data_IF_740711971060
#
_entry.id   IF_740711971060
#
_cell.length_a   1.000
_cell.length_b   1.000
_cell.length_c   1.000
_cell.angle_alpha   90.00
_cell.angle_beta   90.00
_cell.angle_gamma   90.00
#
_symmetry.space_group_name_H-M   'P 1'
#
loop_
_entity.id
_entity.type
_entity.pdbx_description
1 polymer ?
#
# COMPACT_ATOMS: atom_id res chain seq x y z
N UNK A 1 -10.69 -10.26 7.59
CA UNK A 1 -10.34 -9.82 6.28
C UNK A 1 -11.67 -8.62 6.17
N UNK A 2 -11.54 -7.35 6.17
CA UNK A 2 -12.32 -6.38 5.72
C UNK A 2 -11.95 -5.54 4.98
N UNK A 3 -12.19 -6.16 3.77
CA UNK A 3 -12.43 -5.16 2.56
C UNK A 3 -12.40 -3.99 2.49
N UNK A 4 -11.81 -3.09 1.70
CA UNK A 4 -12.47 -1.56 1.90
C UNK A 4 -13.44 -1.46 1.76
N UNK A 5 -14.53 -0.82 1.96
CA UNK A 5 -16.09 -1.16 1.46
C UNK A 5 -16.66 0.10 1.74
N UNK A 6 -17.35 0.49 1.14
CA UNK A 6 -18.13 1.92 1.24
C UNK A 6 -19.26 1.80 2.54
N UNK A 7 -18.59 2.94 3.75
CA UNK A 7 -19.29 3.31 5.02
C UNK A 7 -21.02 3.09 4.81
N UNK A 8 -21.25 4.08 3.87
CA UNK A 8 -22.72 4.02 3.53
C UNK A 8 -23.67 2.55 2.96
N UNK A 9 -22.78 2.08 2.01
CA UNK A 9 -23.59 0.57 1.12
C UNK A 9 -22.70 -0.36 1.40
N UNK A 10 -21.83 -0.42 2.20
CA UNK A 10 -21.32 -1.79 2.04
C UNK A 10 -20.51 -2.00 0.83
N UNK A 11 -20.93 -1.94 -0.38
CA UNK A 11 -20.66 -1.96 -1.51
C UNK A 11 -18.28 -1.95 -1.13
N UNK A 12 -17.92 -3.28 -1.84
CA UNK A 12 -16.69 -3.48 -2.06
C UNK A 12 -15.62 -2.39 -3.20
N UNK A 13 -14.62 -1.49 -2.59
CA UNK A 13 -14.22 -1.15 -3.58
C UNK A 13 -13.04 -1.38 -3.78
N UNK A 14 -12.53 -1.69 -4.64
CA UNK A 14 -11.38 -1.68 -5.52
C UNK A 14 -10.19 -1.27 -4.84
N UNK A 15 -8.98 -1.54 -4.00
CA UNK A 15 -8.04 -0.47 -3.98
C UNK A 15 -6.88 0.16 -4.24
N UNK A 16 -6.89 -0.22 -6.02
CA UNK A 16 -6.77 0.53 -6.48
C UNK A 16 -7.28 1.62 -7.36
N UNK A 17 -8.90 2.12 -7.05
CA UNK A 17 -9.16 2.52 -7.65
C UNK A 17 -9.26 3.81 -6.44
N UNK A 18 -8.61 4.02 -5.55
CA UNK A 18 -8.57 5.02 -4.01
C UNK A 18 -7.76 5.85 -4.19
N UNK A 19 -8.08 7.11 -5.68
CA UNK A 19 -7.51 8.62 -5.19
C UNK A 19 -8.13 9.23 -3.68
N UNK A 20 -7.46 10.40 -3.21
CA UNK A 20 -7.54 10.93 -2.22
C UNK A 20 -9.41 11.61 -2.21
N UNK A 21 -9.99 11.67 -3.94
CA UNK A 21 -10.81 11.82 -3.85
C UNK A 21 -11.63 11.00 -4.60
N UNK A 22 -12.63 10.00 -4.60
CA UNK A 22 -13.72 9.29 -5.48
C UNK A 22 -15.13 9.14 -4.75
N UNK A 23 -15.66 8.83 -6.00
CA UNK A 23 -17.14 8.53 -6.10
C UNK A 23 -17.91 7.38 -5.42
N UNK A 24 -18.23 7.09 -4.92
CA UNK A 24 -19.09 5.24 -5.02
C UNK A 24 -20.00 5.38 -5.98
N UNK A 25 -19.24 4.41 -7.03
CA UNK A 25 -20.63 4.14 -8.52
C UNK A 25 -21.79 3.36 -7.50
N UNK A 26 -21.92 3.20 -6.70
CA UNK A 26 -23.63 2.28 -6.47
C UNK A 26 -24.46 3.47 -4.95
N UNK A 27 -23.76 4.44 -4.39
CA UNK A 27 -24.43 5.19 -3.78
C UNK A 27 -23.91 7.08 -3.71
N UNK A 28 -23.39 6.78 -4.91
CA UNK A 28 -22.96 8.20 -5.91
C UNK A 28 -22.47 9.18 -4.73
N UNK A 29 -21.83 8.93 -2.86
CA UNK A 29 -21.11 9.65 -2.10
C UNK A 29 -19.78 10.05 -2.22
N UNK A 30 -18.88 10.71 -2.41
CA UNK A 30 -18.14 11.53 -2.33
C UNK A 30 -17.14 10.79 -0.63
N UNK A 31 -16.48 10.26 -1.49
CA UNK A 31 -15.23 9.04 -0.12
C UNK A 31 -13.93 9.94 -0.51
N UNK A 32 -13.61 10.24 0.88
CA UNK A 32 -11.87 10.17 0.82
C UNK A 32 -11.46 8.79 1.69
N UNK A 33 -10.29 8.87 0.65
CA UNK A 33 -9.43 7.70 1.41
C UNK A 33 -7.78 8.17 1.72
N UNK A 34 -7.43 7.91 3.22
CA UNK A 34 -6.54 8.47 3.79
C UNK A 34 -5.06 7.46 3.79
N UNK A 35 -4.22 7.24 2.67
CA UNK A 35 -3.50 6.06 2.46
C UNK A 35 -2.15 6.83 3.13
N UNK A 36 -2.04 8.04 3.20
CA UNK A 36 -1.10 8.58 3.40
C UNK A 36 -0.17 7.90 4.93
N UNK A 37 -0.71 7.67 5.73
CA UNK A 37 0.13 6.58 7.24
C UNK A 37 0.43 5.43 6.62
N UNK A 38 -0.38 4.52 5.53
CA UNK A 38 -0.47 3.39 5.52
C UNK A 38 1.23 3.63 4.71
N UNK A 39 1.17 4.20 3.78
CA UNK A 39 2.30 4.58 3.26
C UNK A 39 3.67 4.61 3.97
N UNK A 40 3.59 5.48 4.57
CA UNK A 40 4.81 5.79 5.44
C UNK A 40 4.63 4.21 6.08
N UNK A 41 4.03 3.79 6.88
CA UNK A 41 3.98 2.39 7.46
C UNK A 41 4.49 1.65 6.25
N UNK A 42 4.46 1.64 5.49
CA UNK A 42 5.02 0.43 4.52
C UNK A 42 6.40 0.42 3.85
N UNK A 43 6.79 2.07 3.97
CA UNK A 43 7.98 2.42 3.59
C UNK A 43 8.90 2.25 4.47
N UNK A 44 8.68 2.41 5.86
CA UNK A 44 9.46 1.73 7.00
C UNK A 44 9.38 0.28 7.21
N UNK A 45 8.16 -0.53 7.18
CA UNK A 45 8.39 -2.13 6.95
C UNK A 45 9.13 -2.35 5.89
N UNK A 46 9.22 -1.72 4.69
CA UNK A 46 10.16 -2.35 3.50
C UNK A 46 11.57 -2.05 3.87
N UNK A 47 12.07 -0.68 4.32
CA UNK A 47 13.14 -0.36 4.99
C UNK A 47 13.63 -1.40 5.65
N UNK A 48 12.68 -1.65 6.68
CA UNK A 48 13.38 -2.92 7.81
C UNK A 48 13.38 -4.28 7.18
N UNK A 49 12.63 -4.44 5.69
CA UNK A 49 12.70 -5.86 5.20
C UNK A 49 14.45 -5.90 4.31
N UNK A 50 14.47 -4.38 3.60
CA UNK A 50 15.79 -4.36 2.94
C UNK A 50 17.04 -4.71 3.85
N UNK A 51 16.64 -4.35 5.20
CA UNK A 51 17.94 -4.06 5.79
C UNK A 51 18.34 -6.53 5.86
N UNK A 52 17.28 -7.50 6.15
CA UNK A 52 16.92 -8.56 5.61
C UNK A 52 17.60 -9.27 4.32
N UNK A 53 16.85 -8.45 3.60
CA UNK A 53 17.39 -8.88 2.06
C UNK A 53 18.88 -8.74 1.54
N UNK A 54 19.33 -7.37 2.11
CA UNK A 54 20.36 -7.47 1.31
C UNK A 54 21.39 -8.00 1.93
N UNK A 55 21.85 -8.37 3.42
CA UNK A 55 22.63 -9.90 3.66
C UNK A 55 22.08 -10.79 3.00
N UNK A 56 21.22 -11.20 2.44
CA UNK A 56 20.53 -12.83 1.70
C UNK A 56 21.08 -12.87 0.65
N UNK A 57 20.52 -11.37 -0.69
CA UNK A 57 21.10 -10.94 -1.77
C UNK A 57 22.86 -11.25 -1.88
N UNK A 58 23.42 -10.90 -1.16
CA UNK A 58 24.92 -10.48 -1.64
C UNK A 58 25.57 -11.91 -0.92
N UNK A 59 24.85 -12.80 0.18
CA UNK A 59 25.19 -14.41 0.52
C UNK A 59 24.96 -15.27 -0.31
N UNK A 60 23.64 -14.92 -1.50
CA UNK A 60 23.32 -15.93 -2.44
C UNK A 60 23.81 -15.28 -3.89
N UNK A 61 24.19 -14.34 -4.54
CA UNK A 61 24.40 -13.98 -5.49
C UNK A 61 26.03 -13.77 -5.49
N UNK A 62 26.73 -13.89 -4.85
CA UNK A 62 28.16 -13.73 -4.93
C UNK A 62 28.77 -12.21 -4.83
N UNK A 63 30.32 -11.86 -5.09
CA UNK A 63 30.90 -10.91 -4.97
C UNK A 63 30.38 -9.93 -6.18
N UNK A 64 29.61 -10.56 -7.41
CA UNK A 64 28.76 -9.45 -8.11
C UNK A 64 27.81 -8.38 -8.06
N UNK A 65 28.66 -7.63 -7.80
CA UNK A 65 28.05 -6.05 -7.36
C UNK A 65 26.71 -5.92 -7.99
N UNK A 66 26.55 -6.05 -9.78
CA UNK A 66 25.36 -5.58 -10.71
C UNK A 66 24.28 -6.50 -10.41
N UNK A 67 24.47 -8.10 -10.84
CA UNK A 67 23.49 -8.88 -10.31
C UNK A 67 22.96 -8.57 -9.13
N UNK A 68 23.63 -8.88 -7.56
CA UNK A 68 23.42 -8.14 -6.77
C UNK A 68 22.16 -7.01 -6.22
N UNK A 69 22.77 -6.25 -6.68
CA UNK A 69 21.87 -5.28 -7.17
C UNK A 69 20.99 -4.98 -7.35
N UNK A 70 20.54 -5.44 -8.86
CA UNK A 70 19.58 -5.39 -9.23
C UNK A 70 18.43 -6.47 -8.83
N UNK A 71 18.42 -7.77 -8.33
CA UNK A 71 18.08 -8.79 -7.44
C UNK A 71 17.36 -7.96 -6.15
N UNK A 72 18.14 -7.12 -5.64
CA UNK A 72 17.70 -6.38 -4.30
C UNK A 72 17.06 -5.22 -4.79
N UNK A 73 17.30 -4.45 -5.45
CA UNK A 73 15.37 -3.24 -6.18
C UNK A 73 14.69 -4.43 -6.57
N UNK A 74 14.75 -5.21 -6.96
CA UNK A 74 13.51 -6.00 -7.34
C UNK A 74 12.85 -6.75 -6.45
N UNK A 75 13.65 -7.47 -5.43
CA UNK A 75 13.00 -7.92 -3.95
C UNK A 75 12.10 -7.00 -3.07
N UNK A 76 13.02 -5.99 -3.22
CA UNK A 76 12.58 -4.62 -1.69
C UNK A 76 11.49 -3.56 -2.70
N UNK A 77 11.24 -3.88 -4.00
CA UNK A 77 10.36 -2.95 -4.53
C UNK A 77 9.28 -4.06 -4.19
N UNK A 78 8.93 -5.64 -4.85
CA UNK A 78 7.88 -6.23 -4.85
C UNK A 78 7.20 -6.48 -3.11
N UNK A 79 8.40 -6.32 -1.97
CA UNK A 79 8.47 -6.35 -0.56
C UNK A 79 7.03 -5.08 -0.74
N UNK A 80 7.88 -3.93 -1.11
CA UNK A 80 7.36 -2.45 -0.36
C UNK A 80 5.72 -3.02 -1.52
N UNK A 81 6.03 -3.53 -2.14
CA UNK A 81 3.92 -3.42 -2.97
C UNK A 81 3.09 -4.21 -2.29
N UNK A 82 3.64 -5.39 -1.93
CA UNK A 82 2.94 -6.13 -1.02
C UNK A 82 2.37 -6.00 -0.02
N UNK A 83 3.54 -5.06 0.70
CA UNK A 83 3.10 -4.72 2.06
C UNK A 83 2.11 -3.35 1.97
N UNK A 84 2.43 -2.66 0.99
CA UNK A 84 1.49 -2.08 0.96
C UNK A 84 -0.05 -1.91 0.53
N UNK A 85 -0.28 -3.14 -0.15
CA UNK A 85 -1.12 -3.80 -0.62
C UNK A 85 -2.26 -4.58 0.62
N UNK A 86 -1.00 -4.78 1.02
CA UNK A 86 -1.80 -5.71 2.22
C UNK A 86 -1.91 -4.60 3.86
N UNK A 87 -1.66 -3.91 3.67
CA UNK A 87 -1.54 -2.28 4.66
C UNK A 87 -2.94 -1.92 4.25
N UNK A 88 -3.12 -1.65 3.06
CA UNK A 88 -4.16 -0.92 2.20
C UNK A 88 -5.52 -1.88 2.44
N UNK A 89 -5.59 -3.29 2.41
CA UNK A 89 -6.60 -3.93 2.46
C UNK A 89 -7.10 -4.29 3.88
N UNK A 90 -5.81 -4.29 4.70
CA UNK A 90 -6.29 -4.45 5.97
C UNK A 90 -6.56 -3.65 7.27
N UNK A 91 -6.18 -2.61 6.55
CA UNK A 91 -6.16 -0.89 7.97
C UNK A 91 -6.63 0.30 6.73
N UNK A 92 -6.65 -0.19 5.55
CA UNK A 92 -7.56 1.43 4.72
C UNK A 92 -9.02 1.49 5.22
N UNK A 93 -9.15 2.84 6.02
CA UNK A 93 -10.33 3.51 6.17
C UNK A 93 -10.64 4.21 5.04
N UNK A 94 -11.75 4.14 4.59
CA UNK A 94 -12.61 4.75 3.53
C UNK A 94 -13.32 6.09 4.42
N UNK A 95 -13.33 7.21 4.49
CA UNK A 95 -14.28 8.37 5.34
C UNK A 95 -15.40 8.71 4.38
N UNK A 96 -16.32 9.27 4.62
CA UNK A 96 -17.58 10.23 3.55
C UNK A 96 -16.96 11.44 3.41
N UNK A 97 -16.14 11.91 2.60
CA UNK A 97 -16.61 13.87 2.71
C UNK A 97 -17.57 14.26 2.63
N UNK A 98 -16.96 14.35 4.14
CA UNK A 98 -18.23 15.84 5.08
C UNK A 98 -17.84 17.15 4.26
N UNK A 99 -18.86 17.96 3.25
CA UNK A 99 -19.01 19.07 2.83
C UNK A 99 -18.72 20.16 3.81
N UNK A 100 -18.43 20.34 4.87
CA UNK A 100 -17.53 21.02 6.14
C UNK A 100 -16.62 21.68 5.78
N UNK A 101 -15.65 21.34 5.09
CA UNK A 101 -13.99 21.97 4.96
C UNK A 101 -13.68 22.60 3.44
N UNK A 102 -14.53 23.83 3.75
CA UNK A 102 -13.97 24.79 2.19
C UNK A 102 -12.98 25.67 3.05
#
# INVERSE_FOLDING_TARGET
>A
MMSLACPKCGVRINALKVSENFVCSSCSVALKCKTTGLFICAFVLSTFADFIIYPFVYGVAGTDWWPGFVLRISISGAVFFALLFLLVDTYGSIQVKDESED
#
